data_IF_462875603012
#
_entry.id   IF_462875603012
#
_cell.length_a   1.000
_cell.length_b   1.000
_cell.length_c   1.000
_cell.angle_alpha   90.00
_cell.angle_beta   90.00
_cell.angle_gamma   90.00
#
_symmetry.space_group_name_H-M   'P 1'
#
loop_
_entity.id
_entity.type
_entity.pdbx_description
1 polymer ?
#
# COMPACT_ATOMS: atom_id res chain seq x y z
N UNK A 1 18.12 1.14 -20.16
CA UNK A 1 17.50 2.36 -19.46
C UNK A 1 17.42 2.27 -17.74
N UNK A 2 17.29 2.67 -17.08
CA UNK A 2 17.96 2.93 -15.78
C UNK A 2 15.86 2.45 -15.02
N UNK A 3 16.02 1.80 -14.27
CA UNK A 3 14.94 0.66 -13.70
C UNK A 3 13.89 1.69 -13.73
N UNK A 4 14.42 2.86 -12.95
CA UNK A 4 13.42 4.28 -13.22
C UNK A 4 12.54 4.67 -14.33
N UNK A 5 13.67 4.47 -14.75
CA UNK A 5 12.50 5.32 -16.53
C UNK A 5 11.86 4.23 -17.01
N UNK A 6 11.59 2.72 -16.77
CA UNK A 6 10.80 1.72 -16.70
C UNK A 6 9.71 2.13 -16.06
N UNK A 7 9.96 2.05 -14.88
CA UNK A 7 8.71 2.34 -13.70
C UNK A 7 7.85 3.07 -14.35
N UNK A 8 8.72 4.69 -14.52
CA UNK A 8 7.55 6.06 -15.58
C UNK A 8 6.64 5.25 -16.24
N UNK A 9 7.67 4.57 -17.81
CA UNK A 9 6.94 4.44 -18.74
C UNK A 9 5.86 3.32 -18.30
N UNK A 10 5.68 2.67 -17.20
CA UNK A 10 4.74 0.98 -17.14
C UNK A 10 3.57 2.06 -16.07
N UNK A 11 4.16 3.30 -15.23
CA UNK A 11 3.34 3.65 -14.62
C UNK A 11 2.15 4.60 -15.60
N UNK A 12 2.78 5.62 -16.51
CA UNK A 12 2.28 6.23 -17.29
C UNK A 12 1.33 5.05 -18.37
N UNK A 13 1.79 3.86 -19.05
CA UNK A 13 0.45 3.15 -19.55
C UNK A 13 -0.53 2.39 -19.12
N UNK A 14 -0.21 2.59 -17.25
CA UNK A 14 -0.87 2.25 -16.82
C UNK A 14 -2.00 3.54 -16.10
N UNK A 15 -1.86 4.40 -16.33
CA UNK A 15 -2.43 5.48 -16.13
C UNK A 15 -3.70 5.75 -17.44
N UNK A 16 -2.94 6.00 -18.34
CA UNK A 16 -3.75 5.42 -19.53
C UNK A 16 -4.93 4.55 -19.69
N UNK A 17 -4.43 3.36 -19.44
CA UNK A 17 -5.60 2.33 -19.05
C UNK A 17 -6.78 3.01 -17.96
N UNK A 18 -6.68 3.18 -16.80
CA UNK A 18 -7.29 3.71 -15.77
C UNK A 18 -8.15 4.96 -15.95
N UNK A 19 -7.76 6.09 -17.62
CA UNK A 19 -8.57 6.72 -17.78
C UNK A 19 -9.54 5.87 -18.98
N UNK A 20 -8.88 5.01 -19.93
CA UNK A 20 -9.65 3.94 -20.95
C UNK A 20 -10.93 3.47 -19.79
N UNK A 21 -10.45 2.70 -18.82
CA UNK A 21 -11.71 2.49 -18.41
C UNK A 21 -12.83 3.67 -17.44
N UNK A 22 -12.21 4.62 -16.74
CA UNK A 22 -13.16 5.57 -16.40
C UNK A 22 -13.76 5.72 -17.58
N UNK A 23 -13.60 6.54 -18.72
CA UNK A 23 -14.35 6.66 -19.65
C UNK A 23 -15.12 6.06 -20.32
N UNK A 24 -14.98 4.37 -20.41
CA UNK A 24 -16.11 3.37 -20.62
C UNK A 24 -17.02 3.31 -19.45
N UNK A 25 -16.77 3.75 -18.35
CA UNK A 25 -17.65 3.30 -17.17
C UNK A 25 -18.71 3.93 -17.18
N UNK A 26 -18.61 5.41 -17.64
CA UNK A 26 -19.65 6.37 -17.78
C UNK A 26 -20.79 5.98 -19.54
N UNK A 27 -20.25 4.89 -20.05
CA UNK A 27 -21.23 4.85 -21.00
C UNK A 27 -22.03 3.28 -20.55
N UNK A 28 -21.64 2.75 -19.75
CA UNK A 28 -22.17 1.44 -18.81
C UNK A 28 -23.26 1.28 -17.66
N UNK A 29 -23.94 0.21 -17.76
CA UNK A 29 -25.08 0.02 -17.06
C UNK A 29 -24.13 0.23 -15.47
N UNK A 30 -25.37 0.31 -14.24
CA UNK A 30 -24.34 0.38 -12.77
C UNK A 30 -23.71 -0.45 -12.39
N UNK A 31 -23.86 -1.75 -12.62
CA UNK A 31 -23.66 -3.30 -12.09
C UNK A 31 -21.59 -2.89 -12.99
N UNK A 32 -21.88 -3.41 -14.57
CA UNK A 32 -20.75 -2.84 -15.02
C UNK A 32 -19.25 -1.92 -15.16
N UNK A 33 -20.32 -0.82 -14.28
CA UNK A 33 -19.60 0.55 -14.51
C UNK A 33 -18.56 0.47 -12.70
N UNK A 34 -19.40 -0.11 -11.76
CA UNK A 34 -18.30 -0.86 -10.92
C UNK A 34 -17.71 -1.60 -11.50
N UNK A 35 -17.58 -2.72 -12.33
CA UNK A 35 -15.99 -3.40 -12.40
C UNK A 35 -15.42 -2.51 -12.99
N UNK A 36 -15.60 -1.69 -14.01
CA UNK A 36 -14.64 -0.80 -13.98
C UNK A 36 -13.70 0.50 -13.03
N UNK A 37 -14.95 0.58 -12.38
CA UNK A 37 -14.10 1.50 -10.98
C UNK A 37 -13.67 1.07 -10.20
N UNK A 38 -14.05 -0.83 -10.21
CA UNK A 38 -12.78 -1.65 -9.09
C UNK A 38 -11.45 -1.39 -9.88
N UNK A 39 -11.56 -1.90 -11.07
CA UNK A 39 -10.19 -1.98 -11.87
C UNK A 39 -9.54 -0.89 -11.80
N UNK A 40 -9.91 0.10 -12.31
CA UNK A 40 -9.32 1.10 -12.29
C UNK A 40 -8.56 1.55 -10.74
N UNK A 41 -9.03 1.20 -10.09
CA UNK A 41 -9.19 1.63 -8.48
C UNK A 41 -7.80 0.95 -7.74
N UNK A 42 -7.62 -0.47 -8.63
CA UNK A 42 -6.82 -1.49 -8.47
C UNK A 42 -5.36 -1.20 -9.04
N UNK A 43 -5.61 -0.83 -10.75
CA UNK A 43 -4.43 -0.40 -11.36
C UNK A 43 -3.85 1.20 -10.53
N UNK A 44 -4.33 2.21 -10.01
CA UNK A 44 -4.41 3.25 -9.53
C UNK A 44 -3.04 2.48 -8.35
N UNK A 45 -4.19 1.89 -7.54
CA UNK A 45 -3.25 1.78 -5.77
C UNK A 45 -1.97 1.09 -6.18
N UNK A 46 -1.92 0.03 -7.58
CA UNK A 46 -0.83 -1.05 -7.68
C UNK A 46 0.69 0.57 -8.24
N UNK A 47 0.00 1.53 -9.03
CA UNK A 47 1.15 2.53 -9.34
C UNK A 47 1.17 3.45 -7.99
N UNK A 48 0.70 3.98 -7.13
CA UNK A 48 0.80 4.43 -5.97
C UNK A 48 1.79 3.56 -5.37
N UNK A 49 1.68 2.09 -5.37
CA UNK A 49 2.52 1.09 -4.36
C UNK A 49 4.13 1.08 -4.93
N UNK A 50 4.29 1.24 -6.07
CA UNK A 50 5.01 1.53 -7.41
C UNK A 50 6.42 2.18 -7.23
N UNK A 51 5.55 3.53 -7.48
CA UNK A 51 6.03 5.24 -6.65
C UNK A 51 6.31 5.24 -5.27
N UNK A 52 5.97 4.02 -4.43
CA UNK A 52 6.53 4.51 -3.11
C UNK A 52 7.72 3.61 -2.79
N UNK A 53 7.58 2.35 -3.23
CA UNK A 53 8.70 1.69 -3.74
C UNK A 53 10.13 2.07 -4.02
N UNK A 54 9.91 2.44 -5.43
CA UNK A 54 10.60 3.92 -5.50
C UNK A 54 11.42 4.49 -4.89
N UNK A 55 10.23 5.54 -4.35
CA UNK A 55 10.62 6.37 -3.47
C UNK A 55 11.46 6.27 -1.79
N UNK A 56 11.22 4.97 -1.72
CA UNK A 56 12.07 4.27 -0.49
C UNK A 56 13.29 3.45 -1.08
N UNK A 57 13.61 2.98 -2.63
CA UNK A 57 14.63 2.61 -3.04
C UNK A 57 15.20 3.44 -2.98
N UNK A 58 15.06 4.74 -4.02
CA UNK A 58 16.21 5.67 -3.73
C UNK A 58 17.08 6.32 -2.45
N UNK A 59 16.11 6.28 -1.71
CA UNK A 59 16.58 6.95 -0.32
C UNK A 59 17.54 5.92 0.32
N UNK A 60 16.87 4.56 0.18
CA UNK A 60 18.21 3.12 0.68
C UNK A 60 19.56 3.51 -0.09
N UNK A 61 19.49 3.71 -1.53
CA UNK A 61 20.91 3.37 -2.18
C UNK A 61 21.42 5.05 -1.62
N UNK A 62 20.73 6.01 -1.22
CA UNK A 62 21.46 7.16 -1.18
C UNK A 62 22.15 7.44 0.58
N UNK A 63 21.23 6.18 1.64
CA UNK A 63 21.25 6.18 3.03
C UNK A 63 20.88 5.04 3.18
N UNK A 64 21.96 3.96 3.03
CA UNK A 64 22.16 2.52 3.43
C UNK A 64 22.13 1.93 4.63
N UNK A 65 22.39 3.09 5.86
CA UNK A 65 21.94 2.89 7.15
C UNK A 65 20.95 2.83 7.30
N UNK A 66 19.25 3.66 6.64
CA UNK A 66 18.22 3.09 7.15
C UNK A 66 17.79 1.87 6.99
N UNK A 67 18.40 0.91 6.58
CA UNK A 67 17.66 -0.65 6.77
C UNK A 67 17.85 -0.87 7.53
N UNK A 68 18.06 -0.40 8.81
CA UNK A 68 18.69 -0.90 10.34
C UNK A 68 17.34 -0.34 11.07
N UNK A 69 16.31 0.26 10.20
CA UNK A 69 14.96 1.15 10.52
C UNK A 69 14.27 -0.39 10.93
N UNK A 70 14.12 -0.50 12.14
CA UNK A 70 13.15 -1.74 12.69
C UNK A 70 11.63 -1.80 12.51
N UNK A 71 11.15 -2.38 11.15
CA UNK A 71 9.53 -2.58 10.84
C UNK A 71 9.00 -3.39 11.44
N UNK A 72 8.76 -4.43 11.55
CA UNK A 72 8.19 -6.01 11.90
C UNK A 72 8.72 -5.60 13.26
N UNK A 73 7.73 -6.38 14.25
CA UNK A 73 7.30 -7.00 15.67
C UNK A 73 7.28 -8.03 15.01
N UNK A 74 7.41 -9.31 15.19
CA UNK A 74 7.44 -10.99 15.43
C UNK A 74 7.44 -11.26 16.80
N UNK A 75 6.99 -12.24 17.32
CA UNK A 75 6.87 -12.68 18.12
C UNK A 75 6.76 -14.33 17.65
N UNK A 76 8.09 -14.98 18.74
CA UNK A 76 8.32 -15.79 18.92
C UNK A 76 8.38 -16.79 20.19
N UNK A 77 8.18 -18.32 20.06
CA UNK A 77 8.11 -18.80 21.08
C UNK A 77 7.08 -18.78 22.20
N UNK A 78 5.48 -18.52 21.37
CA UNK A 78 4.74 -17.88 21.97
C UNK A 78 3.72 -19.06 22.94
N UNK A 79 3.51 -19.09 24.11
CA UNK A 79 3.62 -20.05 25.31
C UNK A 79 2.17 -19.47 26.03
N UNK A 80 1.35 -20.64 25.67
CA UNK A 80 0.06 -19.96 26.73
C UNK A 80 -0.01 -20.31 28.37
N UNK A 81 -0.30 -19.36 28.82
CA UNK A 81 -0.19 -19.82 30.48
C UNK A 81 -1.67 -20.45 31.23
N UNK A 82 -1.32 -21.47 31.85
CA UNK A 82 -2.69 -21.64 32.66
C UNK A 82 -3.33 -20.89 33.06
N UNK A 83 -4.45 -20.91 32.80
CA UNK A 83 -5.81 -20.40 33.35
C UNK A 83 -6.17 -20.35 34.61
N UNK A 84 -4.94 -18.87 35.32
CA UNK A 84 -4.87 -18.47 36.59
C UNK A 84 -6.23 -18.20 36.91
N UNK A 85 -6.79 -19.07 37.97
CA UNK A 85 -8.06 -19.06 38.56
C UNK A 85 -8.90 -17.60 38.67
N UNK A 86 -9.89 -17.26 38.36
CA UNK A 86 -10.71 -16.43 38.07
C UNK A 86 -10.56 -15.15 36.72
N UNK A 87 -9.67 -15.63 36.06
CA UNK A 87 -9.38 -14.58 34.66
C UNK A 87 -10.31 -15.24 33.68
N UNK A 88 -11.18 -14.44 32.62
CA UNK A 88 -11.97 -14.95 31.39
C UNK A 88 -11.08 -14.78 30.17
N UNK A 89 -9.79 -14.33 30.32
CA UNK A 89 -9.08 -13.88 29.42
C UNK A 89 -7.88 -14.83 29.69
N UNK A 90 -6.94 -15.57 28.35
CA UNK A 90 -6.05 -16.50 28.32
C UNK A 90 -4.47 -15.64 28.18
N UNK A 91 -3.92 -15.85 29.06
CA UNK A 91 -2.19 -15.18 29.42
C UNK A 91 -1.04 -15.56 28.06
N UNK A 92 -0.74 -15.03 27.39
CA UNK A 92 0.17 -15.81 26.21
C UNK A 92 1.65 -14.61 26.47
N UNK A 93 2.67 -15.41 26.99
CA UNK A 93 3.84 -15.31 26.96
C UNK A 93 4.50 -15.57 25.82
N UNK A 94 4.84 -14.23 24.92
CA UNK A 94 5.71 -14.41 23.39
C UNK A 94 7.27 -13.87 23.96
N UNK A 95 8.24 -14.17 22.88
CA UNK A 95 9.69 -13.37 22.60
C UNK A 95 9.36 -12.23 21.46
N UNK A 96 9.87 -11.39 22.07
CA UNK A 96 9.15 -10.13 21.14
C UNK A 96 10.62 -10.36 20.12
N UNK A 97 10.72 -10.74 18.79
CA UNK A 97 11.72 -10.35 17.41
C UNK A 97 11.37 -8.97 16.83
N UNK A 98 12.47 -8.15 16.86
CA UNK A 98 12.14 -7.22 16.07
C UNK A 98 13.52 -7.42 14.79
N UNK A 99 13.09 -7.41 13.45
CA UNK A 99 13.70 -7.36 11.96
C UNK A 99 14.04 -6.36 11.55
N UNK A 100 15.42 -5.62 10.77
CA UNK A 100 15.38 -4.74 10.57
C UNK A 100 14.63 -4.66 8.98
N UNK A 101 14.05 -3.14 7.87
CA UNK A 101 13.88 -3.58 6.84
C UNK A 101 14.73 -4.12 5.93
N UNK A 102 13.91 -5.07 4.89
CA UNK A 102 14.90 -5.26 3.74
C UNK A 102 13.71 -5.15 2.26
N UNK A 103 14.11 -4.06 1.66
CA UNK A 103 13.38 -3.71 0.72
C UNK A 103 13.50 -4.89 -0.32
N UNK A 104 12.67 -5.08 -0.84
CA UNK A 104 13.01 -6.63 -1.91
C UNK A 104 11.33 -6.43 -2.89
N UNK A 105 11.76 -7.56 -3.72
CA UNK A 105 10.14 -7.54 -4.79
C UNK A 105 8.56 -7.91 -4.30
N UNK A 106 9.19 -8.68 -3.25
CA UNK A 106 8.21 -9.02 -2.33
C UNK A 106 7.17 -8.33 -1.06
N UNK A 107 8.36 -7.33 -1.28
CA UNK A 107 7.78 -6.06 0.44
C UNK A 107 6.48 -6.01 0.16
N UNK A 108 5.60 -6.09 1.05
CA UNK A 108 3.59 -5.42 1.19
C UNK A 108 3.93 -3.91 1.40
N UNK A 109 2.92 -3.23 0.70
CA UNK A 109 2.21 -2.15 0.92
C UNK A 109 2.50 -1.57 2.37
N UNK A 110 2.12 -2.38 3.28
CA UNK A 110 1.77 -1.86 4.69
C UNK A 110 2.92 -1.66 5.31
N UNK A 111 4.00 -2.52 5.29
CA UNK A 111 5.68 -2.54 5.67
C UNK A 111 6.49 -1.77 5.04
N UNK A 112 6.23 -1.07 3.70
CA UNK A 112 6.61 -0.02 2.72
C UNK A 112 6.16 1.55 3.55
N UNK A 113 4.89 1.20 3.90
CA UNK A 113 4.22 2.56 4.35
C UNK A 113 4.57 2.78 5.86
N UNK A 114 4.88 1.60 6.87
CA UNK A 114 5.24 1.75 7.93
C UNK A 114 6.76 2.37 8.00
N UNK A 115 7.71 1.94 7.05
CA UNK A 115 8.85 1.98 6.87
C UNK A 115 9.29 3.41 6.22
N UNK A 116 8.45 3.84 5.71
CA UNK A 116 8.44 5.11 5.34
C UNK A 116 8.43 6.47 6.07
N UNK A 117 7.10 6.16 6.93
CA UNK A 117 7.08 7.00 8.37
C UNK A 117 7.79 6.79 9.56
N UNK A 118 8.52 5.74 9.76
CA UNK A 118 9.49 5.71 10.53
C UNK A 118 11.10 6.43 10.13
N UNK A 119 11.18 5.55 8.60
CA UNK A 119 12.40 6.67 8.02
C UNK A 119 12.14 8.15 7.96
N UNK A 120 11.00 8.75 8.64
CA UNK A 120 10.75 10.31 8.35
C UNK A 120 10.00 10.71 6.67
N UNK A 121 10.27 9.71 6.11
CA UNK A 121 10.54 9.96 4.28
C UNK A 121 9.17 10.58 4.00
N UNK A 122 8.19 9.91 5.03
CA UNK A 122 6.92 10.74 4.62
C UNK A 122 6.15 11.80 5.78
N UNK A 123 5.27 12.23 6.18
CA UNK A 123 4.64 13.10 7.39
C UNK A 123 3.45 11.56 7.59
N UNK A 124 2.76 11.97 9.04
CA UNK A 124 1.83 11.04 9.60
C UNK A 124 -0.04 11.27 8.68
N UNK A 125 -0.01 12.17 7.81
CA UNK A 125 -1.22 12.70 7.14
C UNK A 125 -0.59 11.98 6.07
N UNK A 126 -0.12 11.80 4.89
CA UNK A 126 0.36 11.22 4.05
C UNK A 126 0.49 9.67 4.14
N UNK A 127 0.99 8.93 5.53
CA UNK A 127 0.76 7.73 5.81
C UNK A 127 -0.93 6.92 6.32
N UNK A 128 -1.95 7.70 6.31
CA UNK A 128 -2.61 8.53 6.81
C UNK A 128 -3.25 7.73 5.04
N UNK A 129 -3.00 8.39 4.11
CA UNK A 129 -3.74 8.57 3.36
C UNK A 129 -3.15 6.91 2.43
N UNK A 130 -1.95 6.93 2.37
CA UNK A 130 -1.43 5.36 1.77
C UNK A 130 -2.12 4.46 2.72
N UNK A 131 -2.41 4.20 3.74
CA UNK A 131 -3.21 3.03 4.79
C UNK A 131 -4.02 3.65 3.99
N UNK A 132 -5.45 4.38 3.70
CA UNK A 132 -6.38 4.42 3.23
C UNK A 132 -6.54 3.54 1.63
N UNK A 133 -5.39 3.73 0.87
CA UNK A 133 -5.45 3.42 -0.64
C UNK A 133 -5.22 1.89 -0.19
N UNK A 134 -4.51 1.31 0.80
CA UNK A 134 -4.08 -0.11 0.47
C UNK A 134 -5.05 -0.36 1.24
N UNK A 135 -6.10 0.05 2.10
CA UNK A 135 -7.38 -0.68 3.05
C UNK A 135 -7.93 -1.04 1.36
N UNK A 136 -8.53 0.32 0.76
CA UNK A 136 -9.05 -0.04 -0.56
C UNK A 136 -8.80 -1.46 -1.61
N UNK A 137 -7.27 -0.95 -1.93
CA UNK A 137 -7.07 -2.70 -2.71
C UNK A 137 -7.56 -3.48 -1.79
N UNK A 138 -7.41 -3.80 -0.54
CA UNK A 138 -7.16 -4.90 -0.28
C UNK A 138 -8.66 -5.51 0.22
N UNK A 139 -9.79 -4.27 -0.07
CA UNK A 139 -10.93 -4.75 0.10
C UNK A 139 -11.57 -5.53 -1.13
N UNK A 140 -10.83 -4.80 -2.44
CA UNK A 140 -11.17 -5.45 -3.47
C UNK A 140 -10.85 -6.90 -3.47
N UNK A 141 -9.44 -7.00 -3.24
CA UNK A 141 -9.10 -8.80 -3.32
C UNK A 141 -10.55 -9.62 -2.59
N UNK A 142 -10.62 -8.96 -1.47
CA UNK A 142 -11.48 -9.34 -0.29
C UNK A 142 -12.84 -9.84 -0.67
N UNK A 143 -13.64 -8.85 -1.39
CA UNK A 143 -14.65 -8.27 -2.79
C UNK A 143 -14.39 -10.01 -3.78
N UNK A 144 -13.23 -10.31 -3.71
CA UNK A 144 -13.48 -11.36 -4.96
C UNK A 144 -13.96 -12.65 -3.88
N UNK A 145 -13.78 -12.95 -2.67
CA UNK A 145 -13.90 -13.77 -1.86
C UNK A 145 -15.42 -13.71 -1.19
N UNK A 146 -16.22 -12.81 -1.53
CA UNK A 146 -16.93 -12.36 -0.25
C UNK A 146 -18.71 -12.00 -1.19
N UNK A 147 -19.79 -12.37 -1.16
CA UNK A 147 -20.88 -12.19 -1.67
C UNK A 147 -21.55 -10.64 -1.69
N UNK A 148 -21.02 -9.84 -0.60
CA UNK A 148 -21.26 -8.42 -0.31
C UNK A 148 -20.70 -7.65 -1.69
N UNK A 149 -21.95 -7.06 -2.56
CA UNK A 149 -21.35 -5.95 -3.54
C UNK A 149 -21.32 -4.86 -3.07
N UNK A 150 -20.03 -4.21 -2.93
CA UNK A 150 -19.86 -3.19 -2.42
C UNK A 150 -19.80 -2.42 -4.04
N UNK A 151 -19.97 -0.92 -3.81
CA UNK A 151 -20.17 -0.52 -4.90
C UNK A 151 -19.13 0.60 -4.83
N UNK A 152 -17.87 0.39 -5.91
CA UNK A 152 -16.66 1.83 -6.35
C UNK A 152 -17.64 3.02 -6.38
N UNK A 153 -16.64 4.16 -6.40
CA UNK A 153 -17.07 5.58 -7.19
C UNK A 153 -15.56 6.23 -7.83
N UNK A 154 -15.65 6.76 -8.62
CA UNK A 154 -14.80 7.44 -8.89
C UNK A 154 -13.88 8.31 -8.40
N UNK A 155 -14.58 8.79 -7.37
CA UNK A 155 -14.47 9.38 -6.45
C UNK A 155 -13.51 8.78 -5.58
N UNK A 156 -13.30 7.17 -5.34
CA UNK A 156 -12.73 6.28 -4.95
C UNK A 156 -10.89 6.47 -5.31
N UNK A 157 -10.87 6.82 -6.85
CA UNK A 157 -10.16 7.04 -8.13
C UNK A 157 -9.72 8.42 -7.69
N UNK A 158 -10.12 9.08 -7.41
CA UNK A 158 -9.73 10.35 -7.67
C UNK A 158 -8.84 10.74 -6.24
N UNK A 159 -9.41 10.16 -5.15
CA UNK A 159 -8.60 10.12 -4.07
C UNK A 159 -7.20 9.00 -3.91
N UNK A 160 -7.27 8.42 -4.46
CA UNK A 160 -5.96 7.41 -4.70
C UNK A 160 -5.14 7.92 -5.54
N UNK A 161 -5.40 8.79 -6.87
CA UNK A 161 -4.55 9.53 -7.85
C UNK A 161 -4.18 10.80 -7.27
N UNK A 162 -4.75 11.23 -5.96
CA UNK A 162 -4.35 12.61 -5.66
C UNK A 162 -3.35 12.52 -4.31
N UNK A 163 -3.54 10.85 -3.86
CA UNK A 163 -2.14 10.27 -2.85
C UNK A 163 -0.91 10.10 -3.64
N UNK A 164 -0.72 9.45 -5.37
CA UNK A 164 0.21 9.31 -6.26
C UNK A 164 0.64 10.54 -6.59
N UNK A 165 0.07 11.31 -6.68
CA UNK A 165 0.65 12.78 -7.07
C UNK A 165 1.35 13.34 -6.24
N UNK A 166 0.70 12.83 -5.03
CA UNK A 166 1.71 13.80 -3.82
C UNK A 166 3.26 13.11 -3.82
N UNK A 167 3.15 11.59 -3.51
CA UNK A 167 4.05 10.70 -3.76
C UNK A 167 5.10 10.94 -5.11
N UNK A 168 4.68 11.34 -6.20
CA UNK A 168 5.55 11.49 -7.48
C UNK A 168 5.82 13.04 -7.04
N UNK A 169 5.46 14.20 -6.60
CA UNK A 169 6.24 15.09 -6.51
C UNK A 169 7.38 15.06 -5.08
N UNK A 170 6.87 14.39 -4.35
CA UNK A 170 8.34 14.18 -3.64
C UNK A 170 9.31 13.74 -4.06
N UNK A 171 9.05 12.24 -4.90
CA UNK A 171 10.29 11.95 -5.77
C UNK A 171 10.72 12.40 -6.82
N UNK A 172 10.58 13.53 -7.33
CA UNK A 172 11.04 14.24 -7.81
C UNK A 172 11.70 15.42 -7.33
N UNK A 173 11.18 16.18 -6.09
CA UNK A 173 11.86 17.02 -5.50
C UNK A 173 12.81 16.66 -4.44
N UNK A 174 13.37 15.27 -4.12
CA UNK A 174 13.82 14.69 -3.45
C UNK A 174 15.37 15.30 -4.05
N UNK A 175 15.57 14.79 -5.59
CA UNK A 175 16.16 14.81 -6.16
C UNK A 175 16.64 15.45 -6.94
#
# INVERSE_FOLDING_TARGET
MSDTATLFQNAETTVEEVVVMLSHAQQVTHSQRTTYYRSALFLSASITEAILYELIRRHLDNNPELCNVKTSTKYKKIHTLPRVVRSDKQLVVCEKETHPFRLGGQTGFKEMNEFALKAELITRSIFNRLENVRKRRNEIHLHALSSSRRSFRKYDIEKTANVTHLLVRRLLNDF
#
